data_IF_757263918435
#
_entry.id   IF_757263918435
#
_cell.length_a   1.000
_cell.length_b   1.000
_cell.length_c   1.000
_cell.angle_alpha   90.00
_cell.angle_beta   90.00
_cell.angle_gamma   90.00
#
_symmetry.space_group_name_H-M   'P 1'
#
loop_
_entity.id
_entity.type
_entity.pdbx_description
1 polymer ?
#
# COMPACT_ATOMS: atom_id res chain seq x y z
N UNK A 1 60.09 4.05 -66.05
CA UNK A 1 58.80 4.71 -64.75
C UNK A 1 57.76 3.73 -64.19
N UNK A 2 57.78 2.72 -63.16
CA UNK A 2 56.98 1.78 -62.48
C UNK A 2 56.56 2.45 -61.49
N UNK A 3 54.95 2.29 -61.27
CA UNK A 3 54.33 2.62 -60.16
C UNK A 3 54.42 1.57 -59.10
N UNK A 4 54.34 1.75 -57.89
CA UNK A 4 54.46 1.14 -56.93
C UNK A 4 53.14 1.64 -56.16
N UNK A 5 51.94 0.50 -56.64
CA UNK A 5 50.46 0.49 -55.65
C UNK A 5 50.71 -0.44 -53.82
N UNK A 6 50.31 1.04 -53.21
CA UNK A 6 50.39 0.83 -51.88
C UNK A 6 49.06 -0.03 -51.22
N UNK A 7 48.63 -1.13 -51.30
CA UNK A 7 47.48 -1.87 -50.40
C UNK A 7 47.30 -1.39 -48.99
N UNK A 8 46.82 -0.82 -48.50
CA UNK A 8 46.23 -0.61 -47.10
C UNK A 8 45.54 -1.74 -46.79
N UNK A 9 45.87 -2.04 -45.62
CA UNK A 9 45.02 -3.52 -44.50
C UNK A 9 44.29 -2.75 -43.49
N UNK A 10 43.33 -2.59 -43.82
CA UNK A 10 42.21 -2.28 -42.66
C UNK A 10 41.73 -3.67 -42.22
N UNK A 11 42.51 -3.79 -40.95
CA UNK A 11 42.15 -4.68 -40.14
C UNK A 11 40.74 -3.94 -39.13
N UNK A 12 39.76 -5.25 -39.25
CA UNK A 12 38.56 -5.19 -38.80
C UNK A 12 38.79 -5.28 -37.38
N UNK A 13 38.64 -4.36 -36.15
CA UNK A 13 38.41 -5.15 -34.67
C UNK A 13 37.27 -5.22 -34.71
N UNK A 14 36.54 -6.49 -34.50
CA UNK A 14 35.02 -6.59 -34.51
C UNK A 14 35.34 -6.72 -32.49
N UNK A 15 35.17 -6.25 -32.01
CA UNK A 15 35.14 -6.21 -30.47
C UNK A 15 33.81 -6.90 -29.99
N UNK A 16 33.86 -8.27 -29.21
CA UNK A 16 33.03 -8.72 -28.71
C UNK A 16 32.65 -8.54 -27.74
N UNK A 17 31.13 -7.73 -28.05
CA UNK A 17 30.55 -7.58 -26.66
C UNK A 17 30.00 -8.18 -26.25
N UNK A 18 30.78 -9.18 -25.29
CA UNK A 18 29.56 -10.04 -23.98
C UNK A 18 28.96 -9.05 -23.25
N UNK A 19 27.31 -9.52 -23.71
CA UNK A 19 26.37 -9.45 -22.85
C UNK A 19 26.63 -10.19 -21.91
N UNK A 20 27.16 -9.45 -20.83
CA UNK A 20 27.11 -10.41 -19.29
C UNK A 20 25.59 -10.08 -18.86
N UNK A 21 24.68 -10.43 -19.35
CA UNK A 21 23.44 -10.58 -18.65
C UNK A 21 23.59 -11.03 -16.99
N UNK A 22 23.80 -9.88 -16.26
CA UNK A 22 24.21 -10.00 -14.93
C UNK A 22 22.64 -10.33 -13.93
N UNK A 23 22.32 -11.14 -13.63
CA UNK A 23 21.70 -12.00 -13.38
C UNK A 23 21.01 -11.77 -11.75
N UNK A 24 20.24 -10.54 -11.91
CA UNK A 24 20.08 -9.84 -11.25
C UNK A 24 19.90 -10.62 -9.74
N UNK A 25 20.72 -10.11 -8.86
CA UNK A 25 20.87 -10.86 -7.19
C UNK A 25 19.51 -10.87 -6.49
N UNK A 26 19.23 -12.40 -5.94
CA UNK A 26 18.31 -12.38 -5.74
C UNK A 26 18.20 -11.45 -4.22
N UNK A 27 17.00 -10.72 -3.79
CA UNK A 27 16.77 -10.23 -2.73
C UNK A 27 16.89 -10.67 -1.35
N UNK A 28 18.15 -10.07 0.18
CA UNK A 28 17.80 -10.83 1.29
C UNK A 28 17.76 -10.42 2.17
N UNK A 29 16.74 -11.00 3.12
CA UNK A 29 15.99 -10.41 4.44
C UNK A 29 17.38 -10.06 5.26
N UNK A 30 17.96 -8.99 5.67
CA UNK A 30 18.66 -8.64 6.19
C UNK A 30 18.04 -8.37 8.23
N UNK A 31 17.12 -8.53 8.46
CA UNK A 31 16.90 -8.83 9.55
C UNK A 31 14.65 -8.68 9.49
N UNK A 32 14.24 -9.71 10.85
CA UNK A 32 12.55 -9.42 10.87
C UNK A 32 12.63 -9.14 12.62
N UNK A 33 11.69 -8.04 12.62
CA UNK A 33 11.45 -8.03 14.29
C UNK A 33 9.81 -8.00 13.79
N UNK A 34 9.53 -8.78 15.30
CA UNK A 34 7.86 -8.22 15.52
C UNK A 34 8.13 -6.81 16.61
N UNK A 35 7.80 -5.55 16.00
CA UNK A 35 7.64 -4.64 16.59
C UNK A 35 6.26 -3.60 17.44
N UNK A 36 5.42 -4.72 17.26
CA UNK A 36 3.98 -4.95 17.85
C UNK A 36 3.26 -5.35 18.10
N UNK A 37 2.69 -5.63 19.35
CA UNK A 37 1.17 -6.90 19.42
C UNK A 37 0.60 -6.50 20.55
N UNK A 38 0.26 -5.26 20.93
CA UNK A 38 -0.85 -5.17 22.34
C UNK A 38 -2.16 -5.12 22.40
N UNK A 39 -2.65 -5.50 21.14
CA UNK A 39 -3.85 -5.86 20.94
C UNK A 39 -4.37 -7.54 20.28
N UNK A 40 -5.29 -7.98 20.58
CA UNK A 40 -5.95 -9.42 20.31
C UNK A 40 -6.16 -9.51 18.52
N UNK A 41 -6.07 -8.24 17.73
CA UNK A 41 -5.66 -8.32 16.81
C UNK A 41 -5.32 -7.11 16.32
N UNK A 42 -4.08 -7.15 15.47
CA UNK A 42 -3.22 -5.76 14.75
C UNK A 42 -3.12 -6.05 13.55
N UNK A 43 -3.35 -5.16 12.73
CA UNK A 43 -3.75 -5.33 11.04
C UNK A 43 -3.47 -4.22 10.20
N UNK A 44 -3.34 -4.40 8.86
CA UNK A 44 -3.18 -3.19 7.65
C UNK A 44 -2.48 -1.87 7.99
N UNK A 45 -0.76 -2.86 7.84
CA UNK A 45 -0.29 -1.29 8.51
C UNK A 45 0.11 -0.88 7.03
N UNK A 46 0.79 0.43 7.65
CA UNK A 46 1.61 1.08 7.00
C UNK A 46 2.59 1.61 7.10
N UNK A 47 3.80 2.75 6.91
CA UNK A 47 5.31 3.11 7.42
C UNK A 47 5.72 4.14 6.38
N UNK A 48 6.07 5.08 6.89
CA UNK A 48 7.12 6.44 6.73
C UNK A 48 8.25 6.67 7.80
N UNK A 49 8.32 7.68 7.16
CA UNK A 49 10.22 8.35 7.40
C UNK A 49 10.01 9.73 7.39
N UNK A 50 9.47 10.07 8.45
CA UNK A 50 9.36 11.74 8.41
C UNK A 50 10.14 12.10 9.56
N UNK A 51 10.60 13.43 8.92
CA UNK A 51 11.29 14.18 10.06
C UNK A 51 12.65 13.23 10.62
N UNK A 52 13.15 12.47 10.49
CA UNK A 52 14.46 11.78 10.95
C UNK A 52 13.76 10.47 11.77
N UNK A 53 12.45 10.22 11.99
CA UNK A 53 12.19 9.00 12.49
C UNK A 53 11.11 8.66 12.10
N UNK A 54 10.93 7.16 12.55
CA UNK A 54 9.63 5.77 11.40
C UNK A 54 8.65 6.28 12.40
N UNK A 55 7.27 5.48 11.57
CA UNK A 55 6.24 5.83 11.84
C UNK A 55 5.68 5.27 11.56
N UNK A 56 4.91 3.93 12.32
CA UNK A 56 3.79 3.01 11.59
C UNK A 56 2.53 2.85 12.25
N UNK A 57 1.79 3.06 11.24
CA UNK A 57 0.42 2.74 11.43
C UNK A 57 -0.13 1.26 11.33
N UNK A 58 -1.39 1.12 12.00
CA UNK A 58 -2.07 -0.16 12.11
C UNK A 58 -3.60 -0.45 12.80
N UNK A 59 -4.23 -0.71 12.67
CA UNK A 59 -5.25 -1.21 12.76
C UNK A 59 -5.38 -1.86 14.42
N UNK A 60 -6.16 -1.90 15.68
CA UNK A 60 -6.06 -2.50 16.59
C UNK A 60 -7.55 -3.10 16.94
N UNK A 61 -7.70 -4.07 16.97
CA UNK A 61 -8.97 -4.56 17.30
C UNK A 61 -8.74 -5.99 17.93
N UNK A 62 -10.33 -6.13 18.71
CA UNK A 62 -10.46 -7.11 18.78
C UNK A 62 -10.52 -8.93 18.04
N UNK A 63 -10.40 -8.31 16.45
CA UNK A 63 -10.66 -9.11 15.38
C UNK A 63 -10.99 -8.67 14.37
N UNK A 64 -10.19 -9.46 13.20
CA UNK A 64 -10.31 -9.50 11.91
C UNK A 64 -11.52 -8.49 11.02
N UNK A 65 -12.34 -8.98 11.19
CA UNK A 65 -14.15 -7.86 10.23
C UNK A 65 -14.86 -9.10 10.58
N UNK A 66 -15.49 -10.33 11.52
CA UNK A 66 -16.52 -11.25 11.57
C UNK A 66 -16.33 -11.20 12.73
N UNK A 67 -17.28 -10.59 13.41
CA UNK A 67 -18.24 -10.85 14.37
C UNK A 67 -19.39 -11.94 13.78
N UNK A 68 -19.10 -13.34 14.98
CA UNK A 68 -20.76 -13.87 14.52
C UNK A 68 -21.70 -13.08 15.44
N UNK A 69 -22.68 -12.80 15.01
CA UNK A 69 -23.70 -11.92 15.08
C UNK A 69 -24.11 -11.83 16.52
N UNK A 70 -23.91 -12.69 17.30
CA UNK A 70 -24.24 -13.24 18.56
C UNK A 70 -23.04 -12.74 19.93
N UNK A 71 -22.12 -11.78 18.87
CA UNK A 71 -21.09 -11.24 20.09
C UNK A 71 -20.83 -9.77 19.44
N UNK A 72 -21.63 -9.54 18.55
CA UNK A 72 -21.13 -7.72 18.49
C UNK A 72 -22.15 -7.27 19.93
N UNK A 73 -20.90 -6.06 20.31
CA UNK A 73 -21.38 -5.18 21.61
C UNK A 73 -23.05 -4.90 20.33
N UNK A 74 -23.94 -5.04 21.55
CA UNK A 74 -24.82 -4.40 21.73
C UNK A 74 -24.08 -2.73 22.17
N UNK A 75 -25.01 -2.16 22.28
CA UNK A 75 -24.41 0.02 22.77
C UNK A 75 -23.30 -0.46 24.05
N UNK A 76 -23.64 -1.65 24.88
CA UNK A 76 -23.56 -2.05 26.35
C UNK A 76 -22.28 -3.72 26.59
N UNK A 77 -21.20 -3.78 25.62
CA UNK A 77 -20.37 -4.64 25.51
C UNK A 77 -19.44 -3.82 25.05
N UNK A 78 -17.89 -4.56 26.62
CA UNK A 78 -16.86 -3.90 26.39
C UNK A 78 -15.67 -4.58 25.23
N UNK A 79 -15.40 -3.80 24.41
CA UNK A 79 -14.13 -4.34 23.60
C UNK A 79 -13.85 -3.29 22.89
N UNK A 80 -12.93 -3.22 21.63
CA UNK A 80 -12.19 -2.58 20.64
C UNK A 80 -12.57 -2.58 19.59
N UNK A 81 -13.73 -1.24 19.08
CA UNK A 81 -13.83 -1.60 17.37
C UNK A 81 -13.37 -1.02 16.70
N UNK A 82 -12.13 -1.04 16.43
CA UNK A 82 -11.19 -0.70 15.36
C UNK A 82 -10.48 0.72 15.68
N UNK A 83 -9.39 0.56 16.26
CA UNK A 83 -8.56 1.87 16.41
C UNK A 83 -7.21 1.60 15.83
N UNK A 84 -7.03 3.12 15.29
CA UNK A 84 -5.78 3.37 14.61
C UNK A 84 -4.85 3.56 15.69
N UNK A 85 -3.91 3.15 15.87
CA UNK A 85 -2.30 3.40 16.31
C UNK A 85 -1.68 3.86 15.02
N UNK A 86 -1.17 4.52 15.96
CA UNK A 86 0.78 5.00 15.55
C UNK A 86 1.54 4.70 16.43
N UNK A 87 2.91 4.13 15.69
CA UNK A 87 3.72 3.67 16.61
C UNK A 87 5.19 4.78 16.35
N UNK A 88 6.13 5.27 16.96
CA UNK A 88 7.25 5.89 16.79
C UNK A 88 8.68 5.27 16.80
N UNK A 89 9.30 5.39 15.83
CA UNK A 89 10.93 4.75 16.83
C UNK A 89 11.85 6.10 15.64
N UNK A 90 12.99 6.26 16.65
CA UNK A 90 13.95 6.81 16.05
C UNK A 90 15.05 6.12 15.25
N UNK A 91 15.21 4.86 15.45
CA UNK A 91 16.30 3.67 14.75
C UNK A 91 15.14 2.25 14.11
N UNK A 92 14.36 2.46 14.01
CA UNK A 92 13.31 0.87 13.42
C UNK A 92 13.50 -0.31 14.42
N UNK A 93 14.31 -0.21 15.65
CA UNK A 93 14.19 -0.97 16.82
C UNK A 93 13.52 -1.35 17.50
N UNK A 94 13.72 0.12 18.63
CA UNK A 94 12.49 0.06 19.85
C UNK A 94 11.46 1.26 19.53
N UNK A 95 10.18 0.42 19.37
CA UNK A 95 9.24 1.45 19.09
C UNK A 95 8.24 2.07 20.15
N UNK A 96 7.33 2.53 20.59
CA UNK A 96 6.70 3.37 21.73
C UNK A 96 5.13 3.82 20.97
N UNK A 97 4.22 3.86 21.18
CA UNK A 97 3.38 4.55 21.16
C UNK A 97 3.33 5.93 20.94
N UNK A 98 2.74 6.48 19.85
CA UNK A 98 2.90 8.20 19.55
C UNK A 98 1.18 7.95 19.15
N UNK A 99 0.53 7.62 18.89
CA UNK A 99 -1.05 7.79 18.87
C UNK A 99 -2.18 6.77 19.03
N UNK A 100 -3.29 7.04 19.48
CA UNK A 100 -4.07 6.06 19.27
C UNK A 100 -5.65 6.75 18.56
N UNK A 101 -5.85 6.64 17.85
CA UNK A 101 -7.00 7.63 17.14
C UNK A 101 -8.54 6.43 17.30
N UNK A 102 -9.26 6.88 17.74
CA UNK A 102 -10.88 6.57 17.62
C UNK A 102 -12.06 7.10 16.94
N UNK A 103 -12.97 6.52 16.71
CA UNK A 103 -14.06 7.51 15.97
C UNK A 103 -15.23 6.31 17.20
N UNK A 104 -16.29 7.58 17.21
CA UNK A 104 -17.03 6.84 17.74
C UNK A 104 -18.26 6.11 17.58
N UNK A 105 -18.50 4.93 18.04
CA UNK A 105 -19.45 4.30 16.90
C UNK A 105 -18.92 3.56 15.82
N UNK A 106 -17.96 4.12 15.11
CA UNK A 106 -17.37 3.16 13.92
C UNK A 106 -15.97 2.31 14.11
N UNK A 107 -15.88 1.36 13.45
CA UNK A 107 -14.29 1.00 12.86
C UNK A 107 -13.78 1.28 12.28
N UNK A 108 -12.49 2.17 12.91
CA UNK A 108 -11.82 2.55 12.01
C UNK A 108 -10.34 1.41 11.10
N UNK A 109 -10.43 1.28 9.86
CA UNK A 109 -9.74 0.26 9.07
C UNK A 109 -8.68 0.93 7.72
N UNK A 110 -7.80 0.15 7.93
CA UNK A 110 -6.80 0.42 7.00
C UNK A 110 -6.20 1.94 7.03
N UNK A 111 -5.54 2.10 7.91
CA UNK A 111 -4.80 3.28 7.94
C UNK A 111 -3.47 3.47 7.03
N UNK A 112 -3.31 4.56 6.70
CA UNK A 112 -2.40 5.10 5.73
C UNK A 112 -1.75 6.19 5.73
N UNK A 113 -0.29 6.05 5.78
CA UNK A 113 0.46 7.51 5.96
C UNK A 113 1.17 8.11 5.01
N UNK A 114 0.98 9.14 5.42
CA UNK A 114 1.80 10.27 4.01
C UNK A 114 2.18 11.45 4.52
N UNK A 115 3.48 11.91 4.53
CA UNK A 115 4.22 13.14 4.65
C UNK A 115 3.53 14.03 3.66
N UNK A 116 2.92 15.24 3.93
CA UNK A 116 2.72 16.97 3.43
C UNK A 116 3.85 17.52 3.16
N UNK A 117 3.38 18.38 2.22
CA UNK A 117 4.20 19.29 1.46
C UNK A 117 4.27 20.42 2.56
N UNK A 118 3.59 20.25 3.41
CA UNK A 118 3.66 21.07 4.12
C UNK A 118 4.21 21.08 5.58
N UNK A 119 4.81 20.02 5.19
CA UNK A 119 5.85 19.12 6.76
C UNK A 119 5.02 18.40 7.35
N UNK A 120 3.54 18.55 7.59
CA UNK A 120 2.65 17.45 8.06
C UNK A 120 2.56 15.89 8.03
N UNK A 121 2.34 15.36 9.20
CA UNK A 121 2.02 14.31 8.59
C UNK A 121 0.39 14.01 8.60
N UNK A 122 0.00 13.00 7.01
CA UNK A 122 -1.72 12.77 7.35
C UNK A 122 -1.53 11.85 7.50
N UNK A 123 -2.75 10.91 8.03
CA UNK A 123 -3.24 9.66 7.93
C UNK A 123 -4.63 9.16 7.59
N UNK A 124 -4.63 8.59 6.02
CA UNK A 124 -5.75 8.45 6.11
C UNK A 124 -6.33 7.08 6.25
N UNK A 125 -7.71 7.17 6.84
CA UNK A 125 -8.43 5.54 7.17
C UNK A 125 -9.86 5.45 6.62
N UNK A 126 -10.24 4.41 6.84
CA UNK A 126 -11.91 4.64 6.38
C UNK A 126 -12.40 3.87 7.87
N UNK A 127 -13.83 4.18 8.12
CA UNK A 127 -14.33 4.41 8.92
C UNK A 127 -15.70 3.67 8.85
N UNK A 128 -16.01 2.46 9.33
CA UNK A 128 -17.26 1.21 8.84
C UNK A 128 -18.14 1.49 10.13
N UNK A 129 -19.11 1.66 9.76
CA UNK A 129 -20.32 1.48 10.98
C UNK A 129 -21.30 0.23 10.37
N UNK A 130 -20.96 -0.86 11.54
CA UNK A 130 -21.54 -2.07 11.65
C UNK A 130 -23.00 -1.47 11.98
N UNK A 131 -23.73 -2.27 11.38
CA UNK A 131 -25.33 -2.92 12.12
C UNK A 131 -25.95 -4.39 12.43
N UNK A 132 -25.71 -4.51 13.75
CA UNK A 132 -25.65 -6.03 14.24
C UNK A 132 -26.71 -6.64 13.86
N UNK A 133 -28.34 -5.83 13.42
CA UNK A 133 -29.16 -6.37 13.23
C UNK A 133 -29.76 -6.84 12.02
N UNK A 134 -28.95 -6.39 10.97
CA UNK A 134 -29.49 -6.27 9.44
C UNK A 134 -28.42 -7.34 8.77
N UNK A 135 -27.57 -8.26 9.00
CA UNK A 135 -26.96 -9.01 8.28
C UNK A 135 -26.64 -10.60 8.71
N UNK A 136 -27.09 -11.09 8.13
CA UNK A 136 -26.73 -12.58 8.43
C UNK A 136 -25.30 -12.97 7.53
N UNK A 137 -25.04 -12.37 6.74
CA UNK A 137 -23.31 -12.89 5.85
C UNK A 137 -22.43 -11.62 5.82
N UNK A 138 -22.54 -10.36 6.14
CA UNK A 138 -21.71 -9.00 5.27
C UNK A 138 -22.39 -7.62 6.12
N UNK A 139 -21.68 -6.59 6.91
CA UNK A 139 -21.78 -6.83 7.80
C UNK A 139 -21.72 -4.49 8.36
N UNK A 140 -21.67 -4.32 7.70
CA UNK A 140 -21.58 -2.98 8.03
C UNK A 140 -22.90 -1.78 6.81
N UNK A 141 -23.03 -1.06 7.67
CA UNK A 141 -24.39 -0.34 7.54
C UNK A 141 -24.00 0.79 6.18
N UNK A 142 -23.00 1.67 6.11
CA UNK A 142 -22.37 2.56 5.74
C UNK A 142 -20.92 2.40 6.59
N UNK A 143 -19.86 2.70 5.20
CA UNK A 143 -18.60 3.47 5.46
C UNK A 143 -18.29 5.13 5.04
N UNK A 144 -17.64 5.73 4.93
CA UNK A 144 -16.64 6.44 4.57
C UNK A 144 -14.96 7.01 4.69
N UNK A 145 -14.69 7.70 4.55
CA UNK A 145 -13.00 8.31 4.69
C UNK A 145 -12.97 8.81 5.94
N UNK A 146 -12.05 8.66 6.08
CA UNK A 146 -11.25 9.97 7.43
C UNK A 146 -10.19 10.64 7.72
N UNK A 147 -9.75 11.19 7.36
CA UNK A 147 -8.39 11.84 7.49
C UNK A 147 -8.52 12.31 8.77
N UNK A 148 -6.58 12.47 9.59
CA UNK A 148 -6.08 12.98 10.73
C UNK A 148 -5.18 13.43 10.40
N UNK A 149 -4.65 14.55 10.76
CA UNK A 149 -2.91 15.18 10.77
C UNK A 149 -2.29 15.52 12.24
N UNK A 150 -1.07 15.68 12.09
CA UNK A 150 -0.15 15.35 13.13
C UNK A 150 1.15 16.46 12.43
N UNK A 151 1.56 17.65 13.30
CA UNK A 151 2.58 18.05 12.97
C UNK A 151 4.32 17.81 13.49
N UNK A 152 3.88 17.17 14.76
CA UNK A 152 4.74 16.71 15.36
C UNK A 152 4.90 15.00 15.48
N UNK A 153 4.09 14.22 14.96
CA UNK A 153 3.84 12.76 15.01
C UNK A 153 3.34 12.42 16.19
N UNK A 154 3.28 12.81 17.48
CA UNK A 154 2.34 12.75 18.60
C UNK A 154 1.17 12.96 19.13
N UNK A 155 0.63 14.11 18.57
CA UNK A 155 -0.40 15.11 18.95
C UNK A 155 -1.23 15.24 17.11
N UNK A 156 -2.40 14.50 16.85
CA UNK A 156 -2.82 14.36 16.16
C UNK A 156 -4.64 14.81 16.21
N UNK A 157 -4.92 15.35 15.51
CA UNK A 157 -6.45 15.91 14.99
C UNK A 157 -7.35 14.93 15.12
N UNK A 158 -8.48 15.06 15.21
CA UNK A 158 -9.38 13.83 15.31
C UNK A 158 -10.02 13.80 13.96
N UNK A 159 -10.03 12.37 13.15
CA UNK A 159 -10.64 11.79 12.72
C UNK A 159 -11.71 12.63 11.59
N UNK A 160 -11.47 13.30 10.70
CA UNK A 160 -12.67 14.20 9.54
C UNK A 160 -12.89 13.35 8.52
N UNK A 161 -14.38 12.93 8.42
CA UNK A 161 -14.60 12.98 7.42
C UNK A 161 -14.63 13.39 6.38
N UNK A 162 -14.20 12.86 5.05
CA UNK A 162 -14.18 13.27 3.77
C UNK A 162 -14.94 12.40 2.78
N UNK A 163 -14.95 12.81 1.85
CA UNK A 163 -15.81 12.49 0.43
C UNK A 163 -17.27 11.87 1.35
N UNK A 164 -18.00 11.32 -0.37
CA UNK A 164 -19.36 10.91 0.73
C UNK A 164 -19.67 9.38 1.17
N UNK A 165 -20.74 8.58 1.72
CA UNK A 165 -20.86 7.42 2.03
C UNK A 165 -20.07 6.35 1.03
N UNK A 166 -20.30 5.16 1.43
CA UNK A 166 -19.62 4.25 0.59
C UNK A 166 -18.37 4.09 -0.03
N UNK A 167 -17.63 5.33 0.26
CA UNK A 167 -16.27 5.69 -0.65
C UNK A 167 -15.45 4.65 0.61
N UNK A 168 -14.33 4.54 0.12
CA UNK A 168 -12.85 3.77 0.38
C UNK A 168 -11.52 4.47 -0.17
N UNK A 169 -11.67 5.59 0.41
CA UNK A 169 -10.25 6.39 -0.19
C UNK A 169 -9.39 5.40 1.06
N UNK A 170 -8.15 4.73 -0.25
CA UNK A 170 -7.38 3.73 0.68
C UNK A 170 -5.74 4.21 0.53
N UNK A 171 -5.23 4.70 -0.41
CA UNK A 171 -4.12 5.31 0.34
C UNK A 171 -3.43 5.97 -0.96
N UNK A 172 -3.55 7.32 -0.20
CA UNK A 172 -2.84 8.50 -1.03
C UNK A 172 -1.07 8.75 -1.10
N UNK A 173 -1.06 9.09 -2.65
CA UNK A 173 0.55 9.48 -2.94
C UNK A 173 0.22 10.77 -3.27
N UNK A 174 1.42 11.82 -2.76
CA UNK A 174 1.85 13.10 -3.11
C UNK A 174 2.55 13.06 -3.76
N UNK A 175 2.28 14.40 -4.93
CA UNK A 175 2.86 14.48 -6.23
C UNK A 175 2.41 15.95 -6.33
N UNK A 176 3.77 16.41 -7.06
CA UNK A 176 3.59 17.83 -7.34
C UNK A 176 2.79 18.91 -6.25
N UNK A 177 3.18 18.51 -4.74
CA UNK A 177 1.49 18.98 -3.92
C UNK A 177 0.03 19.00 -3.68
N UNK A 178 0.15 17.85 -4.74
CA UNK A 178 -1.31 17.30 -4.85
C UNK A 178 -1.21 16.27 -4.31
N UNK A 179 -2.21 15.25 -3.34
CA UNK A 179 -2.58 14.16 -3.22
C UNK A 179 -3.74 13.17 -3.95
N UNK A 180 -3.21 12.47 -4.60
CA UNK A 180 -4.22 11.12 -5.56
C UNK A 180 -4.05 9.71 -4.61
N UNK A 181 -5.14 9.77 -4.80
CA UNK A 181 -5.83 8.33 -4.04
C UNK A 181 -6.86 8.03 -5.41
N UNK A 182 -7.19 6.59 -5.23
CA UNK A 182 -8.05 5.83 -5.38
C UNK A 182 -9.20 5.34 -4.49
N UNK A 183 -10.33 5.85 -4.58
CA UNK A 183 -11.47 5.68 -3.73
C UNK A 183 -12.16 3.93 -4.50
N UNK A 184 -12.41 3.13 -3.76
CA UNK A 184 -13.12 2.31 -4.45
C UNK A 184 -14.99 2.41 -3.42
N UNK A 185 -16.08 2.47 -4.46
CA UNK A 185 -17.23 2.97 -4.24
C UNK A 185 -18.54 1.58 -4.19
N UNK A 186 -19.18 1.97 -3.17
CA UNK A 186 -20.21 0.61 -3.88
C UNK A 186 -20.25 0.13 -2.10
N UNK A 187 -21.49 -0.78 -1.85
CA UNK A 187 -22.39 -0.90 -0.76
C UNK A 187 -22.10 -2.15 -0.44
N UNK A 188 -22.06 -3.50 -1.52
CA UNK A 188 -21.79 -4.61 -1.54
C UNK A 188 -20.00 -4.89 -2.50
N UNK A 189 -19.54 -6.26 -2.47
CA UNK A 189 -18.53 -6.74 -3.09
C UNK A 189 -18.48 -6.60 -4.49
N UNK A 190 -19.69 -6.43 -4.75
CA UNK A 190 -20.31 -6.49 -6.27
C UNK A 190 -21.13 -5.87 -6.43
N UNK A 191 -21.91 -4.37 -7.16
CA UNK A 191 -20.33 -4.56 -8.15
C UNK A 191 -19.94 -3.29 -7.28
N UNK A 192 -18.71 -3.03 -7.67
CA UNK A 192 -18.23 -1.70 -7.19
C UNK A 192 -16.83 -1.03 -8.01
N UNK A 193 -16.96 0.12 -8.18
CA UNK A 193 -16.55 1.46 -9.10
C UNK A 193 -15.05 1.58 -8.35
N UNK A 194 -13.89 1.61 -8.84
CA UNK A 194 -12.63 2.90 -8.72
C UNK A 194 -13.11 3.97 -9.45
N UNK A 195 -12.23 4.99 -8.72
CA UNK A 195 -12.51 6.51 -9.28
C UNK A 195 -11.26 7.28 -8.44
N UNK A 196 -10.54 7.72 -9.47
CA UNK A 196 -9.52 8.64 -9.55
C UNK A 196 -9.58 9.99 -8.63
N UNK A 197 -8.92 9.93 -7.39
CA UNK A 197 -9.42 11.68 -6.73
C UNK A 197 -8.30 12.43 -6.45
N UNK A 198 -8.51 13.63 -5.93
CA UNK A 198 -6.70 14.70 -6.40
C UNK A 198 -7.11 15.34 -4.86
N UNK A 199 -5.89 16.02 -4.08
CA UNK A 199 -6.97 16.84 -3.21
C UNK A 199 -5.43 17.73 -2.96
N UNK A 200 -5.12 18.61 -2.73
CA UNK A 200 -4.39 20.13 -2.50
C UNK A 200 -4.01 19.75 -1.00
N UNK A 201 -4.69 19.26 -0.09
CA UNK A 201 -5.16 19.65 1.49
C UNK A 201 -5.33 18.14 2.05
N UNK A 202 -5.64 17.12 1.27
CA UNK A 202 -5.99 15.93 2.18
C UNK A 202 -7.50 15.81 2.68
N UNK A 203 -8.26 17.13 2.74
CA UNK A 203 -10.14 17.05 2.97
C UNK A 203 -10.39 17.37 1.83
N UNK A 204 -10.43 18.24 0.98
CA UNK A 204 -11.24 18.36 -0.16
C UNK A 204 -10.71 17.90 -1.33
N UNK A 205 -11.31 16.83 -1.70
CA UNK A 205 -11.19 16.04 -2.94
C UNK A 205 -12.06 15.57 -3.96
N UNK A 206 -11.40 16.24 -5.06
CA UNK A 206 -11.92 16.59 -6.48
C UNK A 206 -11.71 14.92 -6.95
N UNK A 207 -12.77 14.89 -7.54
CA UNK A 207 -13.23 13.61 -8.65
C UNK A 207 -12.30 13.95 -9.89
N UNK A 208 -11.68 12.84 -11.02
CA UNK A 208 -10.63 13.19 -11.68
C UNK A 208 -11.13 12.19 -12.82
N UNK A 209 -11.27 10.98 -12.65
CA UNK A 209 -11.28 10.35 -13.36
C UNK A 209 -11.87 8.83 -13.31
N UNK A 210 -12.59 7.85 -13.55
CA UNK A 210 -13.09 6.15 -13.44
C UNK A 210 -12.26 5.39 -13.73
N UNK A 211 -11.37 4.61 -12.93
CA UNK A 211 -10.67 3.33 -13.40
C UNK A 211 -11.18 2.27 -14.20
N UNK A 212 -12.13 2.06 -15.13
CA UNK A 212 -12.69 1.21 -15.76
C UNK A 212 -11.60 0.08 -15.89
N UNK A 213 -12.00 -1.15 -15.30
CA UNK A 213 -11.26 -2.42 -15.39
C UNK A 213 -12.08 -3.29 -16.97
N UNK A 214 -10.78 -3.87 -17.65
CA UNK A 214 -12.04 -4.88 -18.99
C UNK A 214 -13.28 -5.46 -18.53
N UNK A 215 -13.95 -5.02 -19.70
CA UNK A 215 -15.44 -6.09 -18.71
C UNK A 215 -15.11 -7.73 -19.06
N UNK A 216 -16.06 -8.36 -18.00
CA UNK A 216 -15.69 -10.16 -18.56
C UNK A 216 -14.80 -10.71 -17.76
N UNK A 217 -14.02 -9.94 -16.97
CA UNK A 217 -12.82 -10.30 -16.12
C UNK A 217 -13.29 -10.72 -14.71
N UNK A 218 -14.28 -9.71 -14.13
CA UNK A 218 -14.37 -9.05 -13.23
C UNK A 218 -15.54 -9.29 -12.15
N UNK A 219 -15.91 -10.22 -12.48
CA UNK A 219 -17.07 -10.90 -12.09
C UNK A 219 -17.06 -11.32 -10.32
N UNK A 220 -17.00 -10.67 -9.13
CA UNK A 220 -16.47 -11.16 -8.12
C UNK A 220 -14.84 -10.42 -7.68
N UNK A 221 -14.12 -10.28 -8.42
CA UNK A 221 -13.17 -9.47 -8.54
C UNK A 221 -12.87 -7.94 -9.08
N UNK A 222 -13.50 -6.88 -9.04
CA UNK A 222 -13.54 -5.16 -8.93
C UNK A 222 -12.84 -4.88 -8.30
N UNK A 223 -12.24 -3.80 -8.83
CA UNK A 223 -11.01 -3.23 -8.26
C UNK A 223 -11.51 -2.66 -6.65
N UNK A 224 -10.22 -2.57 -6.37
CA UNK A 224 -10.33 -2.57 -4.73
C UNK A 224 -9.51 -1.55 -4.05
N UNK A 225 -8.65 -2.05 -3.68
CA UNK A 225 -7.25 -1.58 -2.65
C UNK A 225 -6.52 -1.38 -3.79
N UNK A 226 -5.48 0.00 -4.01
CA UNK A 226 -5.33 0.17 -5.35
C UNK A 226 -4.76 1.41 -4.87
N UNK A 227 -3.21 1.13 -4.63
CA UNK A 227 -1.48 2.02 -4.65
C UNK A 227 -1.29 2.79 -6.26
N UNK A 228 -1.00 3.90 -5.99
CA UNK A 228 -0.35 4.99 -7.16
C UNK A 228 0.78 5.53 -6.91
N UNK A 229 2.03 5.33 -7.97
CA UNK A 229 2.86 6.31 -7.99
C UNK A 229 2.92 6.52 -9.43
N UNK A 230 4.09 8.13 -9.11
CA UNK A 230 4.41 8.26 -10.70
C UNK A 230 5.96 8.55 -10.87
N UNK A 231 5.97 7.62 -12.18
CA UNK A 231 7.10 8.03 -13.00
C UNK A 231 7.62 9.18 -13.37
N UNK A 232 9.28 9.12 -13.49
CA UNK A 232 9.97 10.31 -13.39
C UNK A 232 9.30 11.29 -14.63
N UNK A 233 8.45 10.55 -15.86
CA UNK A 233 7.37 11.85 -16.82
C UNK A 233 6.66 11.74 -16.53
N UNK A 234 5.98 11.72 -15.26
CA UNK A 234 4.90 11.91 -15.04
C UNK A 234 3.53 11.09 -15.58
N UNK A 235 3.87 9.94 -15.75
CA UNK A 235 2.84 8.53 -15.65
C UNK A 235 3.04 7.68 -14.75
N UNK A 236 1.30 7.98 -14.46
CA UNK A 236 0.89 7.51 -13.26
C UNK A 236 0.87 5.91 -13.08
N UNK A 237 1.41 5.18 -12.40
CA UNK A 237 1.20 3.33 -11.74
C UNK A 237 0.21 3.09 -10.94
N UNK A 238 -0.98 2.28 -11.83
CA UNK A 238 -1.79 2.11 -10.38
C UNK A 238 -1.42 0.53 -10.02
N UNK A 239 -1.28 0.20 -8.89
CA UNK A 239 -1.46 -1.28 -8.48
C UNK A 239 -2.35 -1.97 -8.19
N UNK A 240 -3.38 -2.32 -8.51
CA UNK A 240 -4.86 -2.34 -8.52
C UNK A 240 -5.41 -3.95 -7.80
N UNK A 241 -5.79 -4.30 -6.55
CA UNK A 241 -6.30 -5.22 -6.46
C UNK A 241 -7.74 -5.91 -7.12
N UNK A 242 -7.84 -7.13 -7.63
CA UNK A 242 -6.90 -8.18 -7.08
C UNK A 242 -5.62 -8.57 -8.38
N UNK A 243 -5.52 -8.05 -9.36
CA UNK A 243 -4.74 -8.55 -10.43
C UNK A 243 -4.37 -7.57 -11.83
N UNK A 244 -4.65 -6.05 -11.30
CA UNK A 244 -4.01 -5.11 -12.37
C UNK A 244 -3.33 -4.49 -11.96
N UNK A 245 -2.19 -4.06 -13.54
CA UNK A 245 -1.30 -2.87 -13.15
C UNK A 245 -2.03 -2.09 -14.32
N UNK A 246 -2.33 -0.62 -13.65
CA UNK A 246 -2.64 0.42 -14.31
C UNK A 246 -2.25 1.56 -14.37
N UNK A 247 -1.92 2.29 -16.32
CA UNK A 247 -0.97 2.79 -16.14
C UNK A 247 -2.34 4.27 -16.86
N UNK A 248 -2.02 5.41 -16.66
CA UNK A 248 -2.10 6.27 -16.90
C UNK A 248 -1.29 7.80 -17.34
N UNK A 249 -1.29 8.48 -18.43
CA UNK A 249 -0.82 9.88 -18.85
C UNK A 249 -1.62 11.15 -18.21
N UNK A 250 -0.97 12.42 -17.82
CA UNK A 250 -1.84 13.06 -17.29
C UNK A 250 -2.77 13.69 -18.74
N UNK A 251 -3.88 13.96 -19.07
CA UNK A 251 -4.47 14.19 -17.34
C UNK A 251 -4.99 13.31 -16.62
N UNK A 252 -4.82 12.13 -16.71
CA UNK A 252 -5.34 11.17 -16.38
C UNK A 252 -6.59 10.76 -16.55
N UNK A 253 -6.99 10.31 -17.52
CA UNK A 253 -8.57 10.16 -18.27
C UNK A 253 -8.62 9.76 -18.71
N UNK A 254 -7.32 8.71 -19.36
CA UNK A 254 -7.42 7.38 -19.88
C UNK A 254 -6.70 6.39 -19.34
N UNK A 255 -7.17 5.04 -19.24
CA UNK A 255 -6.30 3.96 -18.55
C UNK A 255 -6.23 2.67 -19.41
N UNK A 256 -4.69 2.33 -19.96
CA UNK A 256 -4.52 1.14 -20.21
C UNK A 256 -4.51 0.02 -18.35
N UNK A 257 -4.44 -0.97 -18.51
CA UNK A 257 -4.58 -2.23 -18.40
C UNK A 257 -3.86 -3.51 -18.54
N UNK A 258 -2.55 -4.01 -17.61
CA UNK A 258 -2.07 -5.21 -17.89
C UNK A 258 -2.48 -5.91 -16.82
N UNK A 259 -3.23 -7.00 -17.13
CA UNK A 259 -3.49 -8.46 -15.94
C UNK A 259 -2.49 -9.17 -15.36
N UNK A 260 -2.22 -9.38 -14.55
CA UNK A 260 -0.70 -10.29 -13.43
C UNK A 260 -1.94 -11.29 -13.20
N UNK A 261 -1.13 -12.45 -13.22
CA UNK A 261 -1.30 -14.20 -12.82
C UNK A 261 -1.07 -13.96 -11.35
N UNK A 262 -1.41 -13.07 -10.12
CA UNK A 262 -1.26 -13.26 -8.98
C UNK A 262 -2.25 -12.20 -8.12
N UNK A 263 -3.15 -13.34 -7.00
CA UNK A 263 -3.45 -12.41 -6.65
C UNK A 263 -3.00 -11.83 -5.10
N UNK A 264 -3.42 -10.29 -5.33
CA UNK A 264 -2.81 -9.74 -4.53
C UNK A 264 -3.99 -9.18 -3.34
N UNK A 265 -3.52 -8.85 -1.94
CA UNK A 265 -3.75 -8.79 -0.89
C UNK A 265 -3.24 -7.30 0.00
N UNK A 266 -3.73 -6.19 -0.31
CA UNK A 266 -3.46 -5.03 0.61
C UNK A 266 -2.04 -4.68 -0.60
N UNK A 267 -1.75 -4.64 -1.44
CA UNK A 267 -0.42 -4.14 -2.44
C UNK A 267 -0.01 -2.21 -2.41
N UNK A 268 1.11 -2.79 -1.96
CA UNK A 268 1.90 -1.55 -1.95
C UNK A 268 3.20 -1.46 -3.10
N UNK A 269 3.65 -0.32 -3.39
CA UNK A 269 4.82 -0.70 -4.44
C UNK A 269 5.74 0.61 -4.15
N UNK A 270 6.76 0.73 -4.31
CA UNK A 270 7.98 1.73 -4.40
C UNK A 270 8.52 2.15 -6.13
N UNK A 271 8.99 2.77 -6.36
CA UNK A 271 9.89 3.16 -7.55
C UNK A 271 11.10 3.69 -6.57
N UNK A 272 12.14 2.84 -6.65
CA UNK A 272 13.90 3.19 -6.38
C UNK A 272 14.41 4.33 -6.72
N UNK A 273 15.80 5.33 -6.65
CA UNK A 273 16.10 5.85 -7.14
C UNK A 273 16.76 5.34 -8.57
N UNK A 274 17.26 4.16 -9.13
CA UNK A 274 17.82 3.81 -10.02
C UNK A 274 16.19 3.45 -11.00
N UNK A 275 15.05 3.74 -10.61
CA UNK A 275 13.92 3.41 -11.38
C UNK A 275 13.09 2.12 -11.57
N UNK A 276 13.80 1.25 -10.83
CA UNK A 276 13.82 -0.04 -10.56
C UNK A 276 12.13 -0.04 -9.75
N UNK A 277 10.99 -0.83 -9.69
CA UNK A 277 9.37 -0.72 -9.00
C UNK A 277 9.75 -1.98 -8.47
N UNK A 278 9.62 -2.32 -7.16
CA UNK A 278 9.23 -3.07 -5.69
C UNK A 278 7.81 -3.12 -5.47
N UNK A 279 7.38 -4.49 -5.50
CA UNK A 279 6.16 -4.83 -4.86
C UNK A 279 5.69 -5.08 -3.24
N UNK A 280 5.53 -4.89 -2.32
CA UNK A 280 5.09 -5.83 -1.52
C UNK A 280 3.48 -6.28 -1.29
N UNK A 281 2.90 -7.68 -1.28
CA UNK A 281 1.47 -7.65 -0.91
C UNK A 281 1.39 -8.74 -0.34
N UNK A 282 0.03 -9.38 -0.06
CA UNK A 282 -0.42 -10.95 0.42
C UNK A 282 -0.52 -11.57 -1.12
N UNK A 283 0.29 -11.91 -1.58
CA UNK A 283 0.64 -13.03 -2.72
C UNK A 283 0.59 -14.73 -2.29
N UNK A 284 -0.48 -15.52 -2.48
CA UNK A 284 -0.97 -16.52 -2.61
C UNK A 284 -0.66 -17.16 -0.84
N UNK A 285 -1.33 -16.48 -0.15
CA UNK A 285 -1.68 -16.41 1.29
C UNK A 285 -0.44 -16.11 2.24
N UNK A 286 0.63 -15.46 1.62
CA UNK A 286 1.63 -15.25 2.66
C UNK A 286 2.26 -13.71 1.83
N UNK A 287 3.06 -12.62 3.00
CA UNK A 287 3.56 -11.66 2.51
C UNK A 287 5.00 -11.67 1.93
N UNK A 288 4.83 -11.42 0.63
CA UNK A 288 5.62 -11.54 -0.41
C UNK A 288 6.30 -9.92 -1.17
N UNK A 289 7.51 -9.98 -1.30
CA UNK A 289 8.45 -9.16 -2.27
C UNK A 289 8.41 -9.67 -3.49
N UNK A 290 8.23 -8.65 -4.29
CA UNK A 290 8.26 -8.84 -6.15
C UNK A 290 8.56 -7.74 -6.62
N UNK A 291 9.40 -7.99 -7.41
CA UNK A 291 10.16 -7.29 -8.69
C UNK A 291 8.70 -6.81 -9.60
N UNK A 292 9.26 -5.26 -9.69
CA UNK A 292 7.71 -5.25 -10.86
C UNK A 292 7.88 -4.07 -11.92
N UNK A 293 8.02 -4.18 -12.96
CA UNK A 293 7.31 -3.26 -14.17
C UNK A 293 5.81 -2.75 -14.26
N UNK A 294 6.45 -1.58 -15.12
CA UNK A 294 4.51 -1.37 -15.38
C UNK A 294 3.46 -2.27 -16.32
N UNK A 295 4.10 -3.48 -16.72
CA UNK A 295 3.12 -4.64 -17.18
C UNK A 295 3.33 -5.82 -16.41
N UNK A 296 4.37 -5.76 -15.40
CA UNK A 296 4.63 -7.46 -15.10
C UNK A 296 5.17 -7.38 -13.52
N UNK A 297 4.49 -8.48 -12.87
CA UNK A 297 4.87 -8.63 -11.53
C UNK A 297 5.45 -9.91 -11.26
N UNK A 298 6.60 -10.06 -10.40
CA UNK A 298 7.19 -11.17 -10.60
C UNK A 298 7.40 -11.88 -9.02
N UNK A 299 6.99 -12.50 -7.94
CA UNK A 299 7.20 -12.56 -6.94
C UNK A 299 8.66 -13.21 -6.36
N UNK A 300 9.85 -12.76 -5.80
CA UNK A 300 11.24 -13.29 -5.52
C UNK A 300 11.30 -13.63 -3.99
N UNK A 301 10.37 -12.82 -3.07
CA UNK A 301 10.91 -13.04 -1.71
C UNK A 301 10.20 -13.11 -1.00
N UNK A 302 10.06 -14.54 0.04
CA UNK A 302 8.52 -14.65 0.82
C UNK A 302 9.16 -14.01 2.15
N UNK A 303 8.28 -13.39 3.16
CA UNK A 303 8.59 -12.69 4.36
C UNK A 303 8.22 -13.76 5.11
N UNK A 304 8.57 -13.94 6.50
CA UNK A 304 8.14 -14.35 7.35
C UNK A 304 6.66 -14.01 7.66
N UNK A 305 5.86 -15.30 7.55
CA UNK A 305 4.48 -14.98 7.52
C UNK A 305 3.23 -15.98 7.21
N UNK A 306 2.40 -16.00 7.76
CA UNK A 306 1.40 -17.06 7.70
C UNK A 306 -0.12 -16.86 8.08
N UNK A 307 -1.19 -17.63 8.17
CA UNK A 307 -2.30 -16.74 8.37
C UNK A 307 -3.34 -15.82 7.99
N UNK A 308 -3.41 -14.93 8.75
CA UNK A 308 -4.06 -13.72 8.71
C UNK A 308 -2.69 -12.70 8.70
N UNK A 309 -2.37 -12.28 7.14
CA UNK A 309 -1.30 -11.34 7.00
C UNK A 309 -1.19 -10.31 5.94
N UNK A 310 -0.47 -9.45 4.99
CA UNK A 310 0.12 -8.96 4.42
C UNK A 310 -0.28 -6.83 4.72
N UNK A 311 -0.86 -6.30 3.59
CA UNK A 311 -0.74 -5.05 3.79
C UNK A 311 0.32 -4.67 4.22
N UNK A 312 1.58 -4.56 3.65
CA UNK A 312 3.06 -3.59 3.63
C UNK A 312 2.95 -2.30 3.74
N UNK A 313 3.64 -1.63 4.50
CA UNK A 313 4.07 -0.37 4.68
C UNK A 313 5.69 -0.64 3.82
N UNK A 314 5.92 0.42 2.78
CA UNK A 314 7.36 0.27 2.27
C UNK A 314 8.07 1.62 2.28
N UNK A 315 8.81 1.52 2.47
CA UNK A 315 10.26 2.48 2.11
C UNK A 315 12.00 1.88 2.03
N UNK A 316 11.89 3.14 1.13
CA UNK A 316 13.26 2.62 0.60
C UNK A 316 14.41 3.55 1.08
N UNK A 317 15.17 3.28 1.95
CA UNK A 317 16.41 3.75 2.83
C UNK A 317 17.61 2.98 3.52
N UNK A 318 18.67 4.25 3.11
CA UNK A 318 20.14 3.19 3.85
C UNK A 318 20.22 2.31 2.80
N UNK A 319 20.12 2.11 1.74
CA UNK A 319 20.03 0.87 1.06
C UNK A 319 19.59 -0.18 1.09
N UNK A 320 18.75 0.17 2.08
CA UNK A 320 17.71 -1.36 2.62
C UNK A 320 15.93 -0.66 2.12
N UNK A 321 15.02 -2.42 1.94
CA UNK A 321 13.84 -1.55 1.57
C UNK A 321 13.21 -2.39 3.51
N UNK A 322 12.55 -0.81 3.88
CA UNK A 322 12.09 -1.14 4.83
C UNK A 322 10.57 -1.85 4.81
N UNK A 323 9.74 -2.83 5.34
CA UNK A 323 8.55 -3.28 5.28
C UNK A 323 7.80 -3.76 6.23
N UNK A 324 7.12 -2.88 6.67
CA UNK A 324 6.31 -2.94 7.53
C UNK A 324 5.07 -4.31 7.04
N UNK A 325 4.94 -5.01 7.98
CA UNK A 325 2.93 -6.30 7.39
C UNK A 325 2.65 -6.88 8.90
N UNK A 326 1.88 -7.30 8.56
CA UNK A 326 1.11 -7.86 10.18
C UNK A 326 1.41 -9.20 9.44
N UNK A 327 1.33 -10.26 10.27
CA UNK A 327 0.87 -11.57 10.62
C UNK A 327 0.30 -12.53 12.14
N UNK A 328 0.17 -13.77 11.60
CA UNK A 328 -0.72 -14.42 12.86
C UNK A 328 0.11 -15.49 12.41
N UNK A 329 1.57 -15.77 12.28
CA UNK A 329 2.46 -16.95 11.89
C UNK A 329 2.65 -17.27 13.54
N UNK A 330 2.85 -16.32 14.41
CA UNK A 330 2.88 -16.58 15.65
C UNK A 330 1.52 -16.54 16.46
N UNK A 331 0.93 -17.15 16.32
CA UNK A 331 -0.35 -17.41 16.76
C UNK A 331 -1.25 -16.02 16.86
N UNK A 332 -0.83 -14.97 16.88
CA UNK A 332 -2.17 -13.74 17.79
C UNK A 332 -1.09 -12.70 16.22
N UNK A 333 -2.22 -12.39 15.27
CA UNK A 333 -1.72 -11.07 14.42
C UNK A 333 -1.02 -10.04 15.18
N UNK A 334 0.19 -9.91 14.92
CA UNK A 334 1.42 -8.70 15.57
C UNK A 334 2.15 -8.04 14.10
N UNK A 335 2.39 -6.80 14.39
CA UNK A 335 3.11 -6.34 13.72
C UNK A 335 4.62 -6.78 13.22
N UNK A 336 5.07 -6.55 12.07
CA UNK A 336 6.39 -6.93 11.50
C UNK A 336 7.04 -5.76 11.41
N UNK A 337 8.47 -5.71 11.10
CA UNK A 337 9.16 -4.70 10.60
C UNK A 337 10.87 -5.57 9.80
N UNK A 338 10.19 -5.68 8.39
CA UNK A 338 11.41 -6.82 7.31
C UNK A 338 12.76 -5.29 7.08
N UNK A 339 13.84 -5.42 6.77
CA UNK A 339 14.89 -4.58 6.66
C UNK A 339 15.58 -5.54 5.59
N UNK A 340 15.42 -5.95 3.73
CA UNK A 340 15.71 -6.27 2.95
C UNK A 340 16.75 -5.57 1.96
N UNK A 341 17.68 -6.00 2.09
CA UNK A 341 18.88 -5.56 0.95
C UNK A 341 18.05 -6.16 -0.21
N UNK A 342 18.10 -5.20 -1.50
CA UNK A 342 17.51 -5.77 -2.67
C UNK A 342 19.08 -5.66 -3.58
N UNK A 343 19.43 -6.83 -4.13
CA UNK A 343 20.26 -6.47 -5.22
C UNK A 343 19.93 -6.04 -6.55
N UNK A 344 20.62 -4.85 -6.95
CA UNK A 344 20.64 -4.50 -8.42
C UNK A 344 20.51 -5.41 -9.69
#
# INVERSE_FOLDING_TARGET
MRLLICLAFLTGWQGWVSNVTMQAGQPVIVSVRNIWDAAPHNAFTDLVHHRGKWYCTFREADYHARRKTSAAPGVNKAGRNGEIRVIVSENGDRWKSAGLLADEGFDLRDPKLSSMPDGRLMLLTCAALYAPTQAKEWGYRTRSPRVAFSEDGTHWSKPLRVLAEDHWLWRATWHEGRAWCVSKLGETPTPRRAFLYSSSDGVDWQWESELKLPEGHNVGREPSETTLRFMPDGEMIALIRQHYIGRSRPPYQEWSYTRIDHNLGGPNFVILPDGSMWCASRINGSSQLARMTPESLEPVLALPSGGDTGYPGMVWRENLLWVSYYSSHEDKTSIYLAKVRLDP
#
